data_IF_153520931472
#
_entry.id   IF_153520931472
#
_cell.length_a   1.000
_cell.length_b   1.000
_cell.length_c   1.000
_cell.angle_alpha   90.00
_cell.angle_beta   90.00
_cell.angle_gamma   90.00
#
_symmetry.space_group_name_H-M   'P 1'
#
loop_
_entity.id
_entity.type
_entity.pdbx_description
1 polymer ?
#
# COMPACT_ATOMS: atom_id res chain seq x y z
N UNK A 1 6.24 10.02 -6.78
CA UNK A 1 6.06 8.78 -5.30
C UNK A 1 5.94 9.72 -3.79
N UNK A 2 5.30 9.00 -3.36
CA UNK A 2 5.03 8.76 -1.87
C UNK A 2 6.06 8.73 -0.96
N UNK A 3 6.76 9.67 0.09
CA UNK A 3 7.83 9.29 0.77
C UNK A 3 7.11 8.03 1.62
N UNK A 4 5.96 7.55 1.73
CA UNK A 4 5.54 7.05 2.90
C UNK A 4 5.82 5.56 2.55
N UNK A 5 5.53 4.78 1.30
CA UNK A 5 5.78 3.51 0.90
C UNK A 5 7.77 3.86 0.16
N UNK A 6 7.82 2.71 1.18
CA UNK A 6 9.67 2.19 0.69
C UNK A 6 9.57 0.88 0.46
N UNK A 7 10.76 0.31 -0.77
CA UNK A 7 10.78 -1.03 -0.79
C UNK A 7 12.29 -1.29 -0.07
N UNK A 8 12.62 -2.22 0.58
CA UNK A 8 13.93 -2.61 1.59
C UNK A 8 13.78 -3.88 1.60
N UNK A 9 14.87 -4.36 0.47
CA UNK A 9 14.95 -5.62 0.15
C UNK A 9 15.15 -6.53 1.69
N UNK A 10 15.19 -6.29 2.82
CA UNK A 10 15.42 -6.87 3.61
C UNK A 10 14.69 -6.98 4.33
N UNK A 11 13.30 -6.13 4.32
CA UNK A 11 12.36 -6.21 4.83
C UNK A 11 10.98 -6.89 4.40
N UNK A 12 10.62 -7.66 4.79
CA UNK A 12 9.14 -8.04 3.50
C UNK A 12 9.64 -8.92 2.45
N UNK A 13 10.53 -9.56 2.69
CA UNK A 13 11.16 -9.87 1.40
C UNK A 13 11.24 -8.59 0.14
N UNK A 14 11.37 -7.06 0.05
CA UNK A 14 11.51 -6.09 -0.64
C UNK A 14 10.39 -5.80 -1.22
N UNK A 15 8.67 -6.27 -0.59
CA UNK A 15 7.79 -5.67 -1.36
C UNK A 15 7.71 -4.30 -0.40
N UNK A 16 6.80 -3.74 -1.19
CA UNK A 16 6.45 -2.02 -0.49
C UNK A 16 5.75 -1.93 0.31
N UNK A 17 6.37 -1.18 1.49
CA UNK A 17 5.82 -1.44 2.83
C UNK A 17 5.51 0.08 3.39
N UNK A 18 4.97 0.39 4.38
CA UNK A 18 4.92 1.68 4.79
C UNK A 18 6.30 2.00 5.42
N UNK A 19 6.59 3.39 5.09
CA UNK A 19 8.22 3.69 5.85
C UNK A 19 8.08 3.23 7.42
N UNK A 20 9.34 3.04 7.87
CA UNK A 20 9.06 2.71 9.43
C UNK A 20 8.26 1.29 9.86
N UNK A 21 7.62 0.71 8.95
CA UNK A 21 6.95 -0.14 9.69
C UNK A 21 7.03 -1.60 8.79
N UNK A 22 6.48 -2.58 9.31
CA UNK A 22 6.72 -3.82 8.58
C UNK A 22 5.39 -4.18 7.64
N UNK A 23 4.14 -3.18 8.10
CA UNK A 23 2.91 -3.20 7.32
C UNK A 23 3.18 -2.77 5.55
N UNK A 24 3.03 -3.71 4.75
CA UNK A 24 2.72 -4.45 3.30
C UNK A 24 1.77 -3.16 2.91
N UNK A 25 2.13 -2.41 1.72
CA UNK A 25 1.18 -2.22 1.00
C UNK A 25 -0.02 -3.21 0.54
N UNK A 26 0.49 -4.31 0.25
CA UNK A 26 -0.44 -5.51 0.13
C UNK A 26 -1.39 -5.52 1.19
N UNK A 27 -1.18 -6.07 2.23
CA UNK A 27 -2.21 -5.80 3.37
C UNK A 27 -2.90 -4.83 3.80
N UNK A 28 -2.58 -3.52 2.83
CA UNK A 28 -3.37 -2.69 3.40
C UNK A 28 -4.85 -2.85 2.16
N UNK A 29 -4.06 -2.98 0.95
CA UNK A 29 -5.11 -3.11 -0.16
C UNK A 29 -5.90 -4.53 -0.11
N UNK A 30 -5.37 -5.56 0.57
CA UNK A 30 -6.27 -6.59 0.82
C UNK A 30 -7.32 -6.59 1.72
N UNK A 31 -7.31 -5.55 2.70
CA UNK A 31 -8.34 -5.29 3.62
C UNK A 31 -9.24 -4.42 3.14
N UNK A 32 -8.57 -3.31 2.20
CA UNK A 32 -9.84 -2.60 1.28
C UNK A 32 -10.49 -3.26 0.41
N UNK A 33 -9.85 -4.37 -0.61
CA UNK A 33 -10.75 -4.83 -1.67
C UNK A 33 -11.77 -6.20 -0.83
N UNK A 34 -11.51 -6.10 0.67
CA UNK A 34 -12.45 -7.35 1.24
C UNK A 34 -13.46 -6.24 1.86
N UNK A 35 -13.58 -5.16 1.49
CA UNK A 35 -15.11 -3.99 2.11
C UNK A 35 -14.62 -3.73 3.33
N UNK A 36 -13.25 -3.61 3.98
CA UNK A 36 -12.64 -2.83 5.01
C UNK A 36 -13.09 -1.50 4.77
N UNK A 37 -13.51 -0.35 5.70
CA UNK A 37 -13.39 1.05 5.77
C UNK A 37 -11.73 1.16 5.69
N UNK A 38 -11.34 2.88 5.87
CA UNK A 38 -10.00 3.01 5.83
C UNK A 38 -9.87 3.39 7.53
N UNK A 39 -11.35 3.39 8.21
CA UNK A 39 -10.99 3.39 9.74
C UNK A 39 -10.64 2.10 10.31
N UNK A 40 -11.45 1.23 9.60
CA UNK A 40 -10.88 -0.46 9.76
C UNK A 40 -9.57 -0.60 9.82
N UNK A 41 -8.83 -0.08 8.76
CA UNK A 41 -7.89 -0.36 8.41
C UNK A 41 -6.89 -0.09 9.86
N UNK A 42 -7.21 1.26 9.78
CA UNK A 42 -6.33 2.00 11.32
C UNK A 42 -6.94 1.50 12.74
N UNK A 43 -7.67 0.20 12.44
CA UNK A 43 -8.10 -0.11 13.99
C UNK A 43 -6.82 -1.17 13.84
N UNK A 44 -6.85 -1.94 13.00
CA UNK A 44 -5.86 -3.09 12.85
C UNK A 44 -4.68 -2.86 13.10
N UNK A 45 -4.41 -1.59 12.21
CA UNK A 45 -2.81 -0.99 12.33
C UNK A 45 -2.77 0.49 12.85
N UNK A 46 -3.38 0.75 14.37
CA UNK A 46 -3.53 1.83 14.78
C UNK A 46 -1.78 2.58 14.92
N UNK A 47 -0.67 2.35 14.96
CA UNK A 47 0.60 3.18 14.21
C UNK A 47 0.52 3.59 12.67
N UNK A 48 -0.62 3.54 12.02
CA UNK A 48 -0.62 4.12 10.65
C UNK A 48 -1.75 5.28 10.83
N UNK A 49 -1.59 6.21 9.73
CA UNK A 49 -2.14 6.95 9.54
C UNK A 49 -2.89 7.76 7.98
N UNK A 50 -4.32 8.14 8.61
CA UNK A 50 -4.67 8.13 6.74
C UNK A 50 -4.35 8.47 5.75
N UNK A 51 -3.07 8.98 5.90
CA UNK A 51 -2.20 9.37 4.87
C UNK A 51 -1.55 8.34 4.29
N UNK A 52 -1.14 7.31 5.08
CA UNK A 52 -0.60 6.03 5.22
C UNK A 52 -1.62 5.08 4.15
N UNK A 53 -2.71 5.12 4.14
CA UNK A 53 -3.42 4.46 3.23
C UNK A 53 -4.19 4.65 2.37
N UNK A 54 -3.97 6.42 2.11
CA UNK A 54 -3.90 6.93 0.94
C UNK A 54 -2.58 6.97 0.06
N UNK A 55 -1.52 6.61 0.69
CA UNK A 55 -0.08 6.26 -0.18
C UNK A 55 -0.36 5.29 -0.60
N UNK A 56 -0.88 3.85 0.05
CA UNK A 56 -0.78 3.20 -0.75
C UNK A 56 -1.64 2.66 -1.60
N UNK A 57 -2.82 3.26 -1.55
CA UNK A 57 -3.98 3.59 -2.60
C UNK A 57 -3.37 4.52 -4.02
N UNK A 58 -2.47 5.53 -3.72
CA UNK A 58 -1.76 5.93 -4.65
C UNK A 58 -0.63 5.25 -5.49
N UNK A 59 -0.34 4.43 -4.53
CA UNK A 59 1.27 3.19 -5.32
C UNK A 59 0.22 2.31 -5.94
N UNK A 60 -0.58 2.01 -5.52
CA UNK A 60 -1.46 0.80 -6.56
C UNK A 60 -1.84 1.42 -8.02
N UNK A 61 -2.32 2.65 -7.77
CA UNK A 61 -3.06 3.26 -9.17
C UNK A 61 -1.72 3.48 -10.00
N UNK A 62 -0.37 4.07 -9.53
CA UNK A 62 1.03 3.77 -10.14
C UNK A 62 1.09 2.84 -10.57
N UNK A 63 0.99 1.54 -10.11
CA UNK A 63 1.24 0.18 -10.58
C UNK A 63 0.11 -0.20 -12.11
N UNK A 64 -1.16 -0.25 -11.17
CA UNK A 64 -2.28 -0.40 -11.79
C UNK A 64 -2.10 -0.09 -13.23
N UNK A 65 -1.76 1.77 -13.55
CA UNK A 65 -1.43 2.32 -14.56
C UNK A 65 -0.37 1.65 -15.74
N UNK A 66 0.47 1.81 -14.92
CA UNK A 66 2.15 1.25 -15.48
C UNK A 66 1.53 -0.13 -16.15
N UNK A 67 0.52 -1.39 -15.26
CA UNK A 67 0.74 -2.43 -16.78
C UNK A 67 -0.75 -2.50 -17.36
N UNK A 68 -1.58 -1.15 -17.17
CA UNK A 68 -2.87 -1.58 -18.34
C UNK A 68 -1.59 -1.20 -19.61
N UNK A 69 -0.72 -0.04 -19.74
CA UNK A 69 -0.38 0.01 -20.86
C UNK A 69 -0.25 -0.83 -21.50
N UNK A 70 0.54 -1.79 -20.76
CA UNK A 70 1.00 -3.42 -21.17
C UNK A 70 0.27 -3.84 -21.61
N UNK A 71 -1.39 -4.59 -21.19
CA UNK A 71 -1.87 -5.11 -21.32
C UNK A 71 -3.10 -4.89 -22.55
N UNK A 72 -2.81 -3.18 -23.26
CA UNK A 72 -3.87 -2.23 -24.24
C UNK A 72 -2.91 -3.21 -25.47
N UNK A 73 -1.56 -3.37 -25.80
CA UNK A 73 -0.58 -3.83 -26.37
C UNK A 73 -1.02 -4.56 -27.19
#
# INVERSE_FOLDING_TARGET
MSERIVINPEVCGGRPIVAGTRVRVADILAMLAGGASEAEVLVDFPYLKAEDVRASLAYALQAVDHSIVQAAA
#
